data_IF_218420165231
#
_entry.id   IF_218420165231
#
_cell.length_a   1.000
_cell.length_b   1.000
_cell.length_c   1.000
_cell.angle_alpha   90.00
_cell.angle_beta   90.00
_cell.angle_gamma   90.00
#
_symmetry.space_group_name_H-M   'P 1'
#
loop_
_entity.id
_entity.type
_entity.pdbx_description
1 polymer ?
#
# COMPACT_ATOMS: atom_id res chain seq x y z
N UNK A 1 3.33 -21.11 3.41
CA UNK A 1 1.95 -21.12 3.96
C UNK A 1 0.92 -20.66 3.55
N UNK A 2 0.12 -21.33 2.43
CA UNK A 2 -1.35 -20.78 1.64
C UNK A 2 -2.36 -20.91 2.97
N UNK A 3 -3.05 -19.67 3.29
CA UNK A 3 -3.80 -19.28 4.21
C UNK A 3 -5.50 -19.77 3.26
N UNK A 4 -6.01 -20.46 3.37
CA UNK A 4 -7.11 -20.99 3.19
C UNK A 4 -8.06 -19.64 2.44
N UNK A 5 -7.70 -18.53 2.35
CA UNK A 5 -8.45 -17.40 1.61
C UNK A 5 -7.93 -16.99 0.26
N UNK A 6 -6.67 -17.75 -0.28
CA UNK A 6 -5.60 -17.09 -1.50
C UNK A 6 -4.93 -16.18 -1.10
N UNK A 7 -4.79 -16.01 0.54
CA UNK A 7 -3.24 -14.68 0.24
C UNK A 7 -2.28 -15.75 0.92
N UNK A 8 -0.92 -15.86 0.09
CA UNK A 8 0.32 -16.08 0.24
C UNK A 8 0.79 -14.94 1.05
N UNK A 9 1.87 -15.14 1.60
CA UNK A 9 3.11 -14.59 2.54
C UNK A 9 4.33 -15.03 1.68
N UNK A 10 5.15 -14.59 1.43
CA UNK A 10 6.72 -15.30 1.71
C UNK A 10 7.47 -13.74 2.31
N UNK A 11 8.21 -14.52 3.31
CA UNK A 11 9.26 -13.12 4.27
C UNK A 11 9.56 -13.46 5.19
N UNK A 12 10.03 -12.47 6.01
CA UNK A 12 10.50 -13.03 7.48
C UNK A 12 9.07 -12.89 8.48
N UNK A 13 9.28 -13.69 9.22
CA UNK A 13 8.11 -13.75 10.48
C UNK A 13 9.32 -13.24 11.44
N UNK A 14 8.35 -12.61 12.62
CA UNK A 14 8.61 -12.38 13.64
C UNK A 14 7.25 -12.43 14.87
N UNK A 15 8.02 -13.01 15.65
CA UNK A 15 6.54 -13.07 16.97
C UNK A 15 5.41 -13.59 16.31
N UNK A 16 5.25 -14.20 15.19
CA UNK A 16 4.09 -15.14 14.63
C UNK A 16 3.56 -13.67 13.98
N UNK A 17 4.01 -12.34 13.16
CA UNK A 17 3.87 -11.74 12.54
C UNK A 17 4.57 -11.28 11.40
N UNK A 18 4.33 -10.75 10.57
CA UNK A 18 4.85 -10.58 9.07
C UNK A 18 5.72 -9.62 9.47
N UNK A 19 7.14 -9.35 9.58
CA UNK A 19 8.14 -8.21 9.85
C UNK A 19 9.48 -8.56 8.89
N UNK A 20 9.87 -7.36 8.58
CA UNK A 20 11.14 -7.22 7.64
C UNK A 20 10.65 -7.25 6.60
N UNK A 21 11.56 -7.41 5.15
CA UNK A 21 11.16 -7.97 3.88
C UNK A 21 10.07 -9.10 3.56
N UNK A 22 9.24 -8.39 2.94
CA UNK A 22 8.50 -9.72 2.23
C UNK A 22 7.59 -9.34 0.82
N UNK A 23 7.08 -10.50 0.32
CA UNK A 23 5.82 -10.07 -0.85
C UNK A 23 4.86 -11.18 -0.31
N UNK A 24 3.48 -10.13 -0.29
CA UNK A 24 2.28 -11.13 0.05
C UNK A 24 1.28 -10.56 -1.58
N UNK A 25 1.04 -12.11 -1.64
CA UNK A 25 0.11 -12.16 -2.59
C UNK A 25 -1.56 -12.53 -1.97
N UNK A 26 -2.69 -11.95 -2.62
CA UNK A 26 -3.76 -12.40 -2.49
C UNK A 26 -4.65 -11.60 -3.74
N UNK A 27 -5.31 -13.02 -3.94
CA UNK A 27 -6.18 -12.50 -5.26
C UNK A 27 -5.03 -12.17 -6.76
N UNK A 28 -5.47 -11.61 -7.50
CA UNK A 28 -5.07 -10.35 -7.93
C UNK A 28 -3.70 -9.28 -8.04
N UNK A 29 -3.69 -9.01 -6.73
CA UNK A 29 -2.57 -8.26 -5.96
C UNK A 29 -1.19 -8.88 -5.18
N UNK A 30 -0.15 -8.70 -5.72
CA UNK A 30 1.18 -8.16 -5.08
C UNK A 30 1.39 -7.45 -4.92
N UNK A 31 2.32 -7.52 -3.32
CA UNK A 31 2.74 -6.45 -2.77
C UNK A 31 4.36 -7.03 -2.28
N UNK A 32 5.17 -6.45 -2.54
CA UNK A 32 6.90 -6.45 -2.26
C UNK A 32 7.47 -5.18 -1.38
N UNK A 33 7.66 -5.77 -0.30
CA UNK A 33 8.17 -4.33 0.53
C UNK A 33 8.55 -4.90 2.04
N UNK A 34 8.69 -3.75 2.85
CA UNK A 34 8.99 -3.87 4.06
C UNK A 34 7.47 -3.97 5.10
N UNK A 35 7.52 -4.78 5.84
CA UNK A 35 6.50 -5.34 6.70
C UNK A 35 6.85 -5.01 7.97
N UNK A 36 5.92 -4.55 8.78
CA UNK A 36 6.30 -4.38 10.32
C UNK A 36 4.85 -4.70 11.28
N UNK A 37 4.69 -5.57 11.93
CA UNK A 37 3.81 -5.72 12.61
C UNK A 37 2.64 -6.31 12.12
N UNK A 38 3.31 -7.27 11.25
CA UNK A 38 1.97 -7.51 10.23
C UNK A 38 1.19 -6.60 9.21
N UNK A 39 1.28 -5.12 9.07
CA UNK A 39 1.25 -4.19 8.39
C UNK A 39 2.47 -4.18 7.38
N UNK A 40 2.02 -3.46 5.85
CA UNK A 40 3.33 -2.48 4.97
C UNK A 40 3.77 -1.65 5.65
N UNK A 41 5.06 -1.94 5.61
CA UNK A 41 5.81 -0.31 6.04
C UNK A 41 6.90 0.07 5.04
N UNK A 42 7.71 1.18 5.16
CA UNK A 42 8.90 1.38 4.90
C UNK A 42 8.22 1.06 3.20
N UNK A 43 9.26 0.84 2.35
CA UNK A 43 9.27 1.09 1.16
C UNK A 43 8.92 -0.38 0.28
N UNK A 44 8.29 -0.02 -0.69
CA UNK A 44 7.47 -1.17 -1.39
C UNK A 44 6.46 -0.70 -2.80
N UNK A 45 6.65 -2.03 -3.33
CA UNK A 45 5.45 -2.32 -4.67
C UNK A 45 4.71 -2.72 -4.53
N UNK A 46 3.31 -2.58 -4.64
CA UNK A 46 2.02 -3.36 -4.79
C UNK A 46 1.89 -3.10 -6.96
N UNK A 47 1.49 -4.47 -6.76
CA UNK A 47 1.11 -4.71 -8.28
C UNK A 47 -0.78 -5.33 -8.13
N UNK A 48 -1.31 -4.17 -8.85
CA UNK A 48 -2.82 -4.16 -8.46
C UNK A 48 -3.12 -4.35 -10.34
N UNK A 49 -3.64 -5.13 -10.92
CA UNK A 49 -4.48 -5.37 -12.28
C UNK A 49 -3.56 -4.76 -13.39
N UNK A 50 -2.37 -5.49 -13.16
CA UNK A 50 -1.53 -4.65 -14.37
C UNK A 50 -1.01 -3.29 -13.77
N UNK A 51 -1.35 -2.39 -12.96
CA UNK A 51 -0.85 -1.28 -11.97
C UNK A 51 0.33 -1.74 -11.15
N UNK A 52 1.13 -0.36 -11.26
CA UNK A 52 2.84 -0.67 -10.35
C UNK A 52 2.37 0.87 -9.59
N UNK A 53 2.46 0.33 -7.98
CA UNK A 53 2.36 1.12 -6.68
C UNK A 53 3.89 1.20 -6.11
N UNK A 54 4.87 2.09 -6.64
CA UNK A 54 5.91 2.04 -5.62
C UNK A 54 5.97 3.40 -4.65
N UNK A 55 6.37 3.26 -3.51
CA UNK A 55 6.18 4.10 -2.71
C UNK A 55 6.84 4.20 -1.40
N UNK A 56 6.54 5.27 -0.40
CA UNK A 56 6.27 4.64 0.48
C UNK A 56 5.07 4.09 1.33
N UNK A 57 5.18 3.17 2.06
CA UNK A 57 3.74 3.02 2.76
C UNK A 57 4.35 2.55 4.46
N UNK A 58 3.07 3.15 5.09
CA UNK A 58 2.99 2.88 6.58
C UNK A 58 1.40 2.70 7.04
N UNK A 59 1.19 2.01 8.00
CA UNK A 59 0.54 0.95 8.30
C UNK A 59 -0.79 0.72 7.12
N UNK A 60 -0.12 -0.22 6.06
CA UNK A 60 -0.97 -0.39 5.10
C UNK A 60 -1.62 0.72 4.22
N UNK A 61 -1.15 2.03 4.50
CA UNK A 61 -1.74 3.07 3.76
C UNK A 61 -0.56 3.39 2.73
N UNK A 62 -0.52 3.47 1.42
CA UNK A 62 0.12 3.92 0.73
C UNK A 62 0.63 5.44 1.07
N UNK A 63 1.79 5.79 1.43
CA UNK A 63 1.82 7.55 0.72
C UNK A 63 1.71 7.67 -0.30
N UNK A 64 0.64 8.13 -0.85
CA UNK A 64 0.41 8.63 -2.35
C UNK A 64 1.47 9.78 -2.46
N UNK A 65 2.50 9.71 -3.01
CA UNK A 65 3.20 10.47 -3.86
C UNK A 65 2.55 10.63 -5.11
N UNK A 66 1.86 11.63 -5.62
CA UNK A 66 1.59 11.35 -6.80
C UNK A 66 2.38 12.09 -7.98
N UNK A 67 3.50 10.51 -8.83
CA UNK A 67 3.60 10.61 -9.67
C UNK A 67 2.79 10.79 -10.38
N UNK A 68 2.49 11.40 -11.35
CA UNK A 68 1.89 11.37 -12.52
C UNK A 68 1.33 10.67 -13.99
N UNK A 69 0.14 10.55 -13.54
CA UNK A 69 -0.47 10.66 -14.70
C UNK A 69 -1.69 11.40 -14.81
N UNK A 70 -1.23 12.62 -15.32
CA UNK A 70 -2.07 13.77 -16.32
C UNK A 70 -4.36 13.46 -16.50
N UNK A 71 -4.83 13.64 -15.45
CA UNK A 71 -6.39 13.78 -15.85
C UNK A 71 -6.35 14.41 -14.81
N UNK A 72 -6.79 16.19 -15.56
CA UNK A 72 -7.59 17.20 -15.24
C UNK A 72 -7.68 17.89 -13.68
N UNK A 73 -7.00 18.72 -13.59
CA UNK A 73 -7.03 20.12 -13.00
C UNK A 73 -8.71 20.59 -12.73
N UNK A 74 -9.12 20.57 -12.08
CA UNK A 74 -10.92 21.53 -11.68
C UNK A 74 -10.50 21.90 -9.96
N UNK A 75 -10.39 22.83 -9.83
CA UNK A 75 -10.74 23.26 -9.03
C UNK A 75 -10.90 23.02 -7.18
N UNK A 76 -9.95 22.85 -6.48
CA UNK A 76 -10.17 23.81 -4.82
C UNK A 76 -10.98 24.88 -5.05
N UNK A 77 -11.78 25.06 -4.97
CA UNK A 77 -12.44 26.46 -4.20
C UNK A 77 -12.54 26.33 -2.65
N UNK A 78 -11.78 26.99 -2.10
CA UNK A 78 -12.19 26.90 -0.20
C UNK A 78 -13.60 27.23 -0.04
N UNK A 79 -14.58 27.16 0.24
CA UNK A 79 -15.78 28.01 0.39
C UNK A 79 -15.78 28.20 2.56
N UNK A 80 -15.07 28.86 2.27
CA UNK A 80 -14.81 29.92 3.63
C UNK A 80 -16.08 29.88 4.31
N UNK A 81 -16.55 29.32 5.21
CA UNK A 81 -17.59 29.84 6.28
C UNK A 81 -17.25 30.48 7.18
N UNK A 82 -17.67 32.11 6.69
CA UNK A 82 -18.04 33.09 7.67
C UNK A 82 -19.42 33.08 8.01
N UNK A 83 -19.72 33.01 8.97
CA UNK A 83 -20.90 33.78 9.78
C UNK A 83 -20.76 35.59 9.51
N UNK A 84 -21.83 36.13 9.44
CA UNK A 84 -23.30 37.17 10.41
C UNK A 84 -24.06 37.59 9.51
#
# INVERSE_FOLDING_TARGET
MTFSHGAKYQGQWREGRCHGRGTQWKGDYRYEGDFKDGKRHGQGSLYYHGRVFVGGWSASKMALSEVGNVLHQKNTAPMTCHGW
#
